data_IF_220527099578
#
_entry.id   IF_220527099578
#
_cell.length_a   1.000
_cell.length_b   1.000
_cell.length_c   1.000
_cell.angle_alpha   90.00
_cell.angle_beta   90.00
_cell.angle_gamma   90.00
#
_symmetry.space_group_name_H-M   'P 1'
#
loop_
_entity.id
_entity.type
_entity.pdbx_description
1 polymer ?
#
# COMPACT_ATOMS: atom_id res chain seq x y z
N UNK A 1 -27.04 14.18 -17.41
CA UNK A 1 -26.66 14.94 -16.54
C UNK A 1 -25.31 14.84 -16.26
N UNK A 2 -24.53 15.86 -16.24
CA UNK A 2 -22.81 15.72 -15.87
C UNK A 2 -22.20 14.87 -14.73
N UNK A 3 -22.08 14.23 -14.85
CA UNK A 3 -21.51 13.25 -13.49
C UNK A 3 -20.42 14.32 -12.37
N UNK A 4 -21.28 14.67 -11.52
CA UNK A 4 -20.20 15.32 -10.57
C UNK A 4 -18.68 15.10 -10.00
N UNK A 5 -17.79 15.60 -10.67
CA UNK A 5 -16.32 14.98 -10.39
C UNK A 5 -15.79 15.62 -9.21
N UNK A 6 -15.57 14.75 -8.74
CA UNK A 6 -14.54 15.14 -7.34
C UNK A 6 -13.45 16.13 -7.74
N UNK A 7 -12.92 16.82 -7.10
CA UNK A 7 -11.68 18.19 -7.09
C UNK A 7 -10.93 17.62 -5.59
N UNK A 8 -9.83 17.31 -6.70
CA UNK A 8 -8.36 16.86 -5.73
C UNK A 8 -8.16 18.72 -5.45
N UNK A 9 -7.78 18.84 -4.37
CA UNK A 9 -6.85 20.00 -3.55
C UNK A 9 -5.65 19.69 -3.95
N UNK A 10 -4.90 21.10 -5.01
CA UNK A 10 -3.62 20.96 -5.69
C UNK A 10 -2.40 21.00 -3.90
N UNK A 11 -1.36 20.36 -3.95
CA UNK A 11 -0.63 21.25 -2.29
C UNK A 11 -1.07 20.35 -1.74
N UNK A 12 -2.14 19.44 -1.38
CA UNK A 12 -2.52 18.80 -0.30
C UNK A 12 -2.52 17.26 -0.17
N UNK A 13 -2.58 16.57 0.69
CA UNK A 13 -2.26 14.78 1.21
C UNK A 13 -3.40 14.47 0.03
N UNK A 14 -4.49 14.92 -0.28
CA UNK A 14 -4.80 14.44 -1.44
C UNK A 14 -4.35 14.19 -2.72
N UNK A 15 -3.50 15.30 -2.95
CA UNK A 15 -2.65 14.59 -4.46
C UNK A 15 -2.03 13.71 -4.15
N UNK A 16 -1.46 13.49 -3.24
CA UNK A 16 -0.48 12.47 -3.01
C UNK A 16 -1.39 10.93 -3.06
N UNK A 17 -2.51 10.81 -3.15
CA UNK A 17 -3.59 9.75 -3.46
C UNK A 17 -3.33 9.52 -4.83
N UNK A 18 -3.46 10.23 -5.83
CA UNK A 18 -3.30 10.30 -7.41
C UNK A 18 -2.18 9.51 -7.87
N UNK A 19 -0.80 9.75 -7.13
CA UNK A 19 0.03 8.57 -7.64
C UNK A 19 0.60 7.27 -7.82
N UNK A 20 -0.08 7.19 -6.74
CA UNK A 20 -0.56 4.89 -6.92
C UNK A 20 -1.88 5.00 -7.84
N UNK A 21 -2.56 5.67 -7.76
CA UNK A 21 -3.79 5.23 -8.20
C UNK A 21 -3.75 5.57 -10.35
N UNK A 22 -2.79 6.94 -10.67
CA UNK A 22 -2.19 7.02 -11.71
C UNK A 22 -1.52 5.69 -12.57
N UNK A 23 -0.63 5.36 -11.30
CA UNK A 23 0.96 4.15 -11.38
C UNK A 23 -0.29 2.90 -11.87
N UNK A 24 -0.78 2.79 -11.16
CA UNK A 24 -1.89 1.59 -11.46
C UNK A 24 -2.35 1.54 -12.79
N UNK A 25 -3.39 2.74 -13.38
CA UNK A 25 -3.71 2.65 -14.31
C UNK A 25 -2.61 2.49 -15.57
N UNK A 26 -1.43 3.36 -15.23
CA UNK A 26 -0.92 3.23 -16.03
C UNK A 26 0.27 2.02 -16.69
N UNK A 27 0.24 1.25 -15.65
CA UNK A 27 0.72 -0.20 -15.52
C UNK A 27 -0.16 -1.02 -16.00
N UNK A 28 -1.58 -0.93 -15.41
CA UNK A 28 -2.88 -1.85 -16.47
C UNK A 28 -2.43 -1.21 -18.13
N UNK A 29 -2.73 -0.65 -18.32
CA UNK A 29 -2.32 -0.02 -19.89
C UNK A 29 -1.60 -0.41 -20.38
N UNK A 30 -0.29 -0.49 -19.92
CA UNK A 30 0.75 -1.00 -20.86
C UNK A 30 1.39 -2.47 -20.27
N UNK A 31 0.33 -3.05 -19.55
CA UNK A 31 0.69 -4.42 -18.70
C UNK A 31 -0.81 -5.28 -18.28
N UNK A 32 -1.09 -4.74 -19.54
CA UNK A 32 -2.65 -5.73 -19.16
C UNK A 32 -2.91 -7.19 -18.92
N UNK A 33 -2.42 -7.74 -19.52
CA UNK A 33 -2.15 -9.71 -19.09
C UNK A 33 -1.31 -9.58 -17.44
N UNK A 34 -0.67 -8.76 -16.99
CA UNK A 34 -0.39 -8.81 -15.65
C UNK A 34 -1.38 -8.06 -14.66
N UNK A 35 -1.45 -7.08 -15.08
CA UNK A 35 -2.28 -5.86 -14.21
C UNK A 35 -3.18 -5.68 -14.73
N UNK A 36 -4.38 -6.11 -14.93
CA UNK A 36 -5.90 -5.43 -15.24
C UNK A 36 -6.22 -4.77 -13.59
N UNK A 37 -6.41 -3.55 -14.29
CA UNK A 37 -7.18 -2.28 -13.28
C UNK A 37 -8.12 -1.83 -13.48
N UNK A 38 -9.21 -1.91 -14.01
CA UNK A 38 -10.09 -1.21 -14.29
C UNK A 38 -10.82 -0.10 -13.53
N UNK A 39 -11.08 -0.56 -11.75
CA UNK A 39 -11.12 -0.07 -10.93
C UNK A 39 -10.49 1.21 -10.65
N UNK A 40 -9.05 1.46 -10.87
CA UNK A 40 -8.35 2.79 -11.61
C UNK A 40 -8.72 3.41 -12.45
N UNK A 41 -9.26 2.88 -13.07
CA UNK A 41 -9.39 3.87 -14.28
C UNK A 41 -11.06 4.65 -13.72
N UNK A 42 -11.98 3.68 -13.43
CA UNK A 42 -12.94 4.20 -12.60
C UNK A 42 -13.16 4.88 -12.00
N UNK A 43 -12.27 4.77 -10.51
CA UNK A 43 -11.56 6.03 -9.91
C UNK A 43 -10.93 7.43 -10.03
N UNK A 44 -10.02 7.30 -11.16
CA UNK A 44 -9.65 8.27 -12.02
C UNK A 44 -11.06 9.19 -12.86
N UNK A 45 -11.87 8.20 -13.74
CA UNK A 45 -13.13 9.68 -14.23
C UNK A 45 -14.09 9.62 -13.38
N UNK A 46 -13.86 9.98 -12.39
CA UNK A 46 -14.64 10.23 -11.34
C UNK A 46 -13.65 11.42 -10.16
N UNK A 47 -12.60 11.59 -10.96
CA UNK A 47 -11.81 12.86 -10.84
C UNK A 47 -11.28 13.94 -11.61
N UNK A 48 -11.87 15.20 -10.72
CA UNK A 48 -11.64 16.51 -11.62
C UNK A 48 -10.02 16.61 -11.25
N UNK A 49 -9.20 16.29 -12.12
CA UNK A 49 -7.54 16.66 -11.85
C UNK A 49 -6.80 16.22 -12.89
N UNK A 50 -6.42 17.60 -13.26
CA UNK A 50 -5.32 17.47 -14.49
C UNK A 50 -3.80 16.74 -14.26
N UNK A 51 -3.81 15.82 -14.75
CA UNK A 51 -2.33 15.06 -14.65
C UNK A 51 -1.38 15.65 -15.73
N UNK A 52 -1.32 16.58 -16.37
CA UNK A 52 -0.67 17.53 -17.21
C UNK A 52 0.45 16.55 -17.56
N UNK A 53 1.76 17.22 -16.96
CA UNK A 53 3.00 17.03 -17.78
C UNK A 53 3.93 15.49 -16.67
N UNK A 54 2.30 15.18 -15.51
CA UNK A 54 2.87 14.02 -14.64
C UNK A 54 2.40 12.74 -15.22
N UNK A 55 1.27 12.64 -15.83
CA UNK A 55 1.02 11.22 -16.73
C UNK A 55 2.09 11.43 -17.78
N UNK A 56 2.95 12.11 -18.70
CA UNK A 56 4.17 11.64 -20.03
C UNK A 56 5.01 11.29 -18.58
N UNK A 57 5.55 12.01 -17.32
CA UNK A 57 7.16 11.81 -16.56
C UNK A 57 6.25 10.03 -16.47
N UNK A 58 4.99 9.59 -16.23
CA UNK A 58 4.92 8.10 -15.36
C UNK A 58 4.60 7.18 -16.91
N UNK A 59 4.72 7.74 -17.93
CA UNK A 59 5.00 7.21 -19.41
C UNK A 59 6.24 6.75 -19.70
N UNK A 60 7.34 7.56 -19.29
CA UNK A 60 8.34 7.58 -19.17
C UNK A 60 8.92 6.18 -18.83
N UNK A 61 10.26 5.66 -19.28
CA UNK A 61 10.80 4.32 -18.71
C UNK A 61 11.14 4.08 -17.39
N UNK A 62 11.72 5.21 -16.76
CA UNK A 62 11.68 4.97 -15.49
C UNK A 62 10.18 5.17 -14.64
N UNK A 63 9.26 6.47 -15.01
CA UNK A 63 8.13 6.03 -14.64
C UNK A 63 6.71 5.14 -14.83
N UNK A 64 7.12 4.32 -15.79
CA UNK A 64 6.78 2.89 -16.69
C UNK A 64 7.06 1.91 -15.11
N UNK A 65 8.24 1.80 -14.81
CA UNK A 65 9.36 1.22 -13.81
C UNK A 65 8.25 0.97 -12.19
N UNK A 66 8.47 2.59 -12.28
CA UNK A 66 7.18 2.94 -10.70
C UNK A 66 5.89 2.59 -10.61
N UNK A 67 5.39 2.79 -12.12
CA UNK A 67 3.92 2.33 -11.72
C UNK A 67 4.02 0.39 -12.16
N UNK A 68 5.00 -0.22 -12.78
CA UNK A 68 5.17 -1.60 -12.37
C UNK A 68 5.73 -1.84 -11.18
N UNK A 69 6.06 -1.07 -10.04
CA UNK A 69 6.11 -1.12 -8.92
C UNK A 69 5.37 -1.41 -7.77
N UNK A 70 4.29 0.09 -8.43
CA UNK A 70 2.69 0.24 -7.09
C UNK A 70 1.75 -1.07 -7.69
N UNK A 71 2.24 -1.55 -8.87
CA UNK A 71 0.82 -2.53 -8.93
C UNK A 71 1.53 -3.95 -8.64
N UNK A 72 3.01 -4.05 -8.82
CA UNK A 72 3.09 -5.59 -8.16
C UNK A 72 3.09 -5.80 -6.75
N UNK A 73 3.44 -4.31 -6.26
CA UNK A 73 3.00 -3.86 -4.55
C UNK A 73 1.90 -4.38 -3.92
N UNK A 74 1.10 -3.89 -4.75
CA UNK A 74 -0.60 -4.09 -4.84
C UNK A 74 -1.45 -5.57 -4.57
N UNK A 75 -0.20 -6.43 -6.10
CA UNK A 75 -0.88 -8.09 -5.90
C UNK A 75 -0.31 -8.88 -4.78
N UNK A 76 1.01 -8.58 -4.60
CA UNK A 76 1.58 -8.95 -3.67
C UNK A 76 1.20 -8.82 -1.98
N UNK A 77 0.59 -7.78 -1.84
CA UNK A 77 -0.27 -7.71 -0.46
C UNK A 77 -1.67 -8.43 -0.51
N UNK A 78 -2.02 -8.29 -2.02
CA UNK A 78 -3.50 -8.93 -1.80
C UNK A 78 -2.95 -10.31 -1.97
N UNK A 79 -2.07 -11.05 -2.20
CA UNK A 79 -1.46 -12.41 -2.43
C UNK A 79 -1.68 -12.67 -0.78
N UNK A 80 -0.86 -12.15 0.00
CA UNK A 80 -0.59 -12.48 1.60
C UNK A 80 -1.75 -12.41 2.35
N UNK A 81 -3.02 -11.82 2.08
CA UNK A 81 -4.30 -11.29 2.14
C UNK A 81 -5.47 -12.50 2.25
N UNK A 82 -5.13 -13.11 0.82
CA UNK A 82 -5.78 -14.07 0.23
C UNK A 82 -4.98 -15.16 0.92
N UNK A 83 -4.09 -15.54 1.40
CA UNK A 83 -3.20 -16.74 1.80
C UNK A 83 -3.92 -16.85 3.34
N UNK A 84 -3.89 -15.38 3.97
CA UNK A 84 -4.56 -15.41 5.43
C UNK A 84 -6.07 -15.94 5.61
N UNK A 85 -6.79 -15.43 4.63
CA UNK A 85 -8.42 -15.74 4.26
C UNK A 85 -8.66 -16.94 4.19
N UNK A 86 -7.31 -17.94 3.58
CA UNK A 86 -7.96 -19.37 3.44
C UNK A 86 -7.72 -19.71 4.48
N UNK A 87 -7.07 -19.90 5.57
CA UNK A 87 -7.16 -20.24 6.94
C UNK A 87 -8.59 -19.88 8.13
N UNK A 88 -8.36 -18.17 7.70
CA UNK A 88 -9.66 -17.55 8.25
C UNK A 88 -10.33 -16.79 7.64
N UNK A 89 -11.75 -17.53 7.02
CA UNK A 89 -12.70 -16.69 5.95
C UNK A 89 -13.16 -15.54 6.69
N UNK A 90 -13.50 -15.52 7.97
CA UNK A 90 -14.59 -14.69 8.61
C UNK A 90 -13.32 -13.60 9.14
N UNK A 91 -12.00 -13.39 8.96
CA UNK A 91 -11.40 -12.48 9.03
C UNK A 91 -11.34 -11.13 9.30
N UNK A 92 -10.64 -9.92 9.92
CA UNK A 92 -11.32 -8.83 9.60
C UNK A 92 -9.45 -8.71 8.78
N UNK A 93 -10.07 -7.77 7.72
CA UNK A 93 -8.61 -7.69 7.26
C UNK A 93 -8.81 -5.60 7.32
N UNK A 94 -7.51 -4.82 7.22
CA UNK A 94 -7.58 -4.10 8.00
C UNK A 94 -6.06 -3.27 6.87
N UNK A 95 -7.09 -2.29 6.42
CA UNK A 95 -6.02 -1.29 5.35
C UNK A 95 -5.46 -0.26 6.52
N UNK A 96 -4.32 -0.16 6.07
CA UNK A 96 -3.69 0.79 7.46
C UNK A 96 -3.43 2.25 6.24
N UNK A 97 -3.84 3.37 6.63
CA UNK A 97 -3.08 4.24 5.20
C UNK A 97 -3.99 3.89 3.94
N UNK A 98 -5.33 3.54 3.89
CA UNK A 98 -5.57 3.18 2.95
C UNK A 98 -5.74 3.97 1.36
N UNK A 99 -5.49 5.20 1.17
CA UNK A 99 -5.97 6.19 -0.30
C UNK A 99 -6.89 5.47 -0.45
N UNK A 100 -6.08 5.64 -1.61
CA UNK A 100 -7.74 5.22 -2.72
C UNK A 100 -7.18 3.83 -3.33
N UNK A 101 -6.67 2.59 -2.43
CA UNK A 101 -6.44 1.42 -2.82
C UNK A 101 -7.88 0.53 -2.92
N UNK A 102 -7.52 -0.31 -3.69
CA UNK A 102 -8.93 -1.02 -3.33
C UNK A 102 -8.58 -2.37 -3.58
N UNK A 103 -7.25 -2.74 -2.54
CA UNK A 103 -7.21 -4.46 -2.10
C UNK A 103 -7.90 -5.01 -1.79
N UNK A 104 -8.92 -4.61 -0.38
CA UNK A 104 -9.50 -5.50 0.01
C UNK A 104 -10.68 -5.61 -0.99
N UNK A 105 -11.49 -5.16 -1.77
CA UNK A 105 -12.80 -5.38 -3.09
C UNK A 105 -11.29 -6.62 -3.65
N UNK A 106 -10.28 -6.59 -4.21
CA UNK A 106 -10.01 -7.89 -4.63
C UNK A 106 -9.85 -9.35 -3.89
N UNK A 107 -9.61 -8.87 -2.60
CA UNK A 107 -9.45 -10.10 -2.15
C UNK A 107 -10.53 -10.72 -1.25
N UNK A 108 -12.31 -9.70 -1.21
CA UNK A 108 -13.07 -9.67 -0.59
C UNK A 108 -13.58 -11.78 -1.16
N UNK A 109 -13.82 -12.44 -0.04
CA UNK A 109 -14.27 -13.61 0.15
C UNK A 109 -15.97 -13.85 -0.36
N UNK A 110 -16.50 -12.78 0.66
CA UNK A 110 -18.14 -12.70 0.76
C UNK A 110 -18.18 -13.00 2.28
N UNK A 111 -17.10 -13.41 3.23
CA UNK A 111 -17.25 -13.83 4.73
C UNK A 111 -16.59 -12.60 5.10
N UNK A 112 -15.48 -12.25 4.53
CA UNK A 112 -14.44 -11.39 5.72
C UNK A 112 -15.02 -10.04 5.61
N UNK A 113 -14.86 -9.14 6.81
CA UNK A 113 -14.89 -7.80 6.60
C UNK A 113 -13.66 -6.80 6.33
N UNK A 114 -13.64 -5.76 5.60
CA UNK A 114 -13.04 -4.74 5.44
C UNK A 114 -12.93 -3.37 6.56
N UNK A 115 -11.94 -2.92 6.74
CA UNK A 115 -11.24 -1.69 7.09
C UNK A 115 -10.53 -0.75 7.14
N UNK A 116 -10.91 0.51 6.18
CA UNK A 116 -9.71 1.20 5.41
C UNK A 116 -9.68 2.05 6.29
N UNK A 117 -8.43 2.19 6.80
CA UNK A 117 -7.55 3.85 7.99
C UNK A 117 -7.19 4.85 7.18
N UNK A 118 -7.72 5.52 7.27
CA UNK A 118 -6.48 6.79 6.86
C UNK A 118 -7.25 8.19 7.48
N UNK A 119 -6.58 9.17 6.94
CA UNK A 119 -6.57 10.84 7.55
C UNK A 119 -8.15 11.17 7.26
N UNK A 120 -8.91 11.88 8.09
CA UNK A 120 -10.14 12.39 7.73
C UNK A 120 -10.36 12.99 6.23
N UNK A 121 -9.34 13.66 5.95
CA UNK A 121 -9.21 14.26 4.34
C UNK A 121 -9.19 13.26 3.61
N UNK A 122 -8.77 12.01 3.49
CA UNK A 122 -8.35 11.17 3.03
C UNK A 122 -9.89 10.30 2.83
N UNK A 123 -10.61 9.98 3.81
CA UNK A 123 -11.38 8.93 3.90
C UNK A 123 -12.78 9.51 3.34
N UNK A 124 -12.42 11.11 3.73
CA UNK A 124 -13.40 11.79 2.87
C UNK A 124 -13.67 11.72 1.29
N UNK A 125 -12.47 12.04 0.94
CA UNK A 125 -12.43 11.74 -1.13
C UNK A 125 -12.54 10.23 -1.20
N UNK A 126 -11.96 9.20 0.01
CA UNK A 126 -12.89 7.92 -0.02
C UNK A 126 -13.91 7.16 -0.40
N UNK A 127 -15.00 8.15 0.36
CA UNK A 127 -16.09 8.27 0.77
C UNK A 127 -16.79 8.24 -0.52
N UNK A 128 -16.13 9.11 -1.31
CA UNK A 128 -16.90 9.33 -2.81
C UNK A 128 -16.99 8.58 -3.65
N UNK A 129 -15.78 7.88 -3.71
CA UNK A 129 -15.50 7.56 -4.69
C UNK A 129 -15.31 5.67 -4.40
N UNK A 130 -14.96 5.12 -3.34
CA UNK A 130 -14.95 3.77 -2.60
C UNK A 130 -15.51 3.98 -1.68
N UNK A 131 -17.21 4.11 -1.79
CA UNK A 131 -17.72 4.16 -0.34
C UNK A 131 -18.06 2.88 0.38
N UNK A 132 -17.86 2.41 1.67
CA UNK A 132 -17.79 1.62 2.06
C UNK A 132 -19.47 1.29 2.08
N UNK A 133 -19.35 -0.26 2.53
CA UNK A 133 -20.84 -1.40 2.62
C UNK A 133 -21.05 -2.03 4.07
N UNK A 134 -21.61 -2.80 4.12
CA UNK A 134 -22.00 -3.57 5.15
C UNK A 134 -20.77 -4.20 5.78
N UNK A 135 -20.07 -4.89 4.76
CA UNK A 135 -18.76 -5.61 5.35
C UNK A 135 -17.33 -5.20 5.20
N UNK A 136 -17.35 -3.76 4.46
CA UNK A 136 -15.98 -2.98 4.24
C UNK A 136 -16.67 -1.38 5.08
N UNK A 137 -15.58 -1.06 5.96
CA UNK A 137 -15.95 0.24 7.09
C UNK A 137 -14.55 1.28 6.65
N UNK A 138 -15.16 2.39 5.97
CA UNK A 138 -14.10 3.55 6.23
C UNK A 138 -14.37 4.01 7.32
N UNK A 139 -13.06 4.44 8.31
CA UNK A 139 -12.48 4.88 9.42
C UNK A 139 -11.82 5.68 9.22
N UNK A 140 -12.42 7.37 10.11
CA UNK A 140 -11.54 8.05 9.37
C UNK A 140 -10.63 8.44 10.87
N UNK A 141 -9.22 8.34 10.81
CA UNK A 141 -8.46 8.21 12.13
C UNK A 141 -6.87 8.25 11.94
N UNK A 142 -6.06 8.83 12.57
CA UNK A 142 -4.55 8.72 12.72
C UNK A 142 -4.18 7.80 13.11
N UNK A 143 -3.27 7.27 12.31
CA UNK A 143 -2.79 5.72 12.94
C UNK A 143 -2.11 5.35 13.89
N UNK A 144 -1.62 6.94 14.83
CA UNK A 144 -1.18 7.43 15.81
C UNK A 144 -2.09 7.07 17.28
N UNK A 145 -3.54 7.54 17.00
CA UNK A 145 -4.62 7.56 17.64
C UNK A 145 -4.98 6.25 17.87
N UNK A 146 -4.75 5.38 18.25
CA UNK A 146 -5.02 4.20 18.52
C UNK A 146 -6.74 3.23 18.57
N UNK A 147 -7.47 4.54 18.82
CA UNK A 147 -9.32 3.98 19.07
C UNK A 147 -9.70 2.85 17.84
N UNK A 148 -9.04 3.21 16.46
CA UNK A 148 -9.26 3.06 15.71
C UNK A 148 -9.40 1.31 15.85
N UNK A 149 -8.71 0.34 16.54
CA UNK A 149 -8.54 -0.93 16.61
C UNK A 149 -9.24 -1.49 17.34
N UNK A 150 -10.01 -0.18 18.56
CA UNK A 150 -11.56 -0.73 18.75
C UNK A 150 -12.64 -1.10 18.21
N UNK A 151 -12.69 -0.89 16.61
CA UNK A 151 -13.63 -0.65 16.02
C UNK A 151 -13.45 -2.03 15.54
N UNK A 152 -12.63 -2.75 15.02
CA UNK A 152 -12.34 -3.64 14.30
C UNK A 152 -12.64 -5.24 15.15
N UNK A 153 -14.03 -5.63 14.52
CA UNK A 153 -14.25 -7.40 14.56
C UNK A 153 -13.36 -7.86 14.52
N UNK A 154 -12.35 -8.33 15.77
CA UNK A 154 -11.32 -9.55 15.70
C UNK A 154 -11.89 -11.36 15.94
N UNK A 155 -12.89 -11.32 15.96
CA UNK A 155 -13.59 -12.93 16.21
C UNK A 155 -13.71 -13.74 15.72
N UNK A 156 -13.26 -13.38 14.05
CA UNK A 156 -12.80 -14.23 12.71
C UNK A 156 -11.15 -14.34 12.73
N UNK A 157 -10.32 -13.76 13.35
CA UNK A 157 -9.03 -13.27 13.41
C UNK A 157 -8.48 -12.12 12.85
N UNK A 158 -7.41 -11.53 12.34
CA UNK A 158 -7.35 -10.35 12.12
C UNK A 158 -5.84 -10.05 10.58
N UNK A 159 -6.10 -9.46 9.55
CA UNK A 159 -4.96 -9.51 8.92
C UNK A 159 -4.78 -7.74 8.46
N UNK A 160 -3.63 -7.21 9.14
CA UNK A 160 -3.42 -5.84 8.82
C UNK A 160 -1.87 -5.85 7.73
N UNK A 161 -2.48 -5.22 6.38
CA UNK A 161 -1.76 -4.71 5.56
C UNK A 161 -1.50 -3.15 5.49
N UNK A 162 -0.34 -2.49 5.07
CA UNK A 162 -0.39 -1.04 4.86
C UNK A 162 0.86 -1.07 3.34
N UNK A 163 0.44 -0.71 2.90
CA UNK A 163 1.37 -0.24 1.39
C UNK A 163 1.69 1.07 1.06
N UNK A 164 2.98 1.16 1.41
CA UNK A 164 3.32 2.68 1.12
C UNK A 164 3.66 3.65 2.29
N UNK A 165 3.15 3.32 3.27
CA UNK A 165 2.97 3.47 4.46
C UNK A 165 4.02 4.54 5.66
N UNK A 166 4.06 3.18 6.15
CA UNK A 166 5.58 3.18 7.54
C UNK A 166 6.69 4.40 6.99
N UNK A 167 7.10 4.38 5.89
CA UNK A 167 8.08 5.59 5.44
C UNK A 167 7.80 6.73 5.49
N UNK A 168 7.09 7.30 6.16
CA UNK A 168 7.05 8.06 6.62
C UNK A 168 6.30 8.03 8.05
N UNK A 169 7.01 7.22 8.66
CA UNK A 169 6.46 7.03 10.58
C UNK A 169 7.99 7.13 10.72
N UNK A 170 8.14 7.62 12.09
CA UNK A 170 9.65 7.27 12.87
C UNK A 170 9.51 6.17 13.42
N UNK A 171 10.52 5.40 13.58
CA UNK A 171 10.75 4.22 13.72
C UNK A 171 10.31 3.83 15.33
N UNK A 172 10.38 4.90 16.04
CA UNK A 172 9.74 4.55 17.56
C UNK A 172 8.43 4.77 17.43
N UNK A 173 7.67 5.13 16.74
CA UNK A 173 6.57 5.75 16.41
C UNK A 173 5.61 3.90 15.79
N UNK A 174 6.53 3.56 14.93
CA UNK A 174 6.14 2.09 14.00
C UNK A 174 6.05 0.83 15.04
N UNK A 175 7.58 1.00 15.79
CA UNK A 175 7.38 -0.12 16.91
C UNK A 175 6.63 0.39 18.05
N UNK A 176 5.84 1.42 18.37
CA UNK A 176 4.29 1.32 19.31
C UNK A 176 3.63 1.03 18.88
N UNK A 177 3.19 1.01 17.75
CA UNK A 177 2.07 0.79 16.75
C UNK A 177 1.93 -0.82 16.52
N UNK A 178 3.69 -1.29 16.42
CA UNK A 178 3.19 -2.82 16.45
C UNK A 178 3.12 -3.54 17.92
N UNK A 179 3.50 -2.44 18.74
CA UNK A 179 3.28 -3.68 19.92
C UNK A 179 2.09 -3.07 20.58
N UNK A 180 1.32 -2.07 20.27
CA UNK A 180 -0.18 -2.59 20.49
C UNK A 180 -0.71 -3.31 19.88
N UNK A 181 -0.53 -2.99 18.48
CA UNK A 181 -1.29 -4.45 17.63
C UNK A 181 -0.83 -6.12 18.25
N UNK A 182 -0.14 -6.18 18.86
CA UNK A 182 0.68 -7.28 19.31
C UNK A 182 -0.46 -7.56 20.25
N UNK A 183 -0.33 -6.16 21.45
CA UNK A 183 -1.53 -6.56 22.66
C UNK A 183 -2.39 -6.87 22.36
N UNK A 184 -3.20 -5.80 21.59
CA UNK A 184 -4.59 -5.98 21.22
C UNK A 184 -5.01 -6.77 20.24
N UNK A 185 -4.26 -7.51 19.57
CA UNK A 185 -4.88 -8.75 18.23
C UNK A 185 -3.74 -9.92 18.39
N UNK A 186 -3.54 -10.44 19.48
CA UNK A 186 -3.18 -11.95 19.38
C UNK A 186 -2.95 -12.78 18.54
N UNK A 187 -2.19 -13.33 17.61
CA UNK A 187 -2.14 -14.02 16.42
C UNK A 187 -2.66 -13.60 15.17
N UNK A 188 -2.67 -12.18 15.36
CA UNK A 188 -2.82 -11.17 13.86
C UNK A 188 -1.52 -11.75 12.82
N UNK A 189 -1.42 -11.26 11.94
CA UNK A 189 -1.17 -10.76 11.09
C UNK A 189 -0.50 -8.89 10.52
N UNK A 190 0.84 -8.73 10.83
CA UNK A 190 0.94 -7.26 9.89
C UNK A 190 1.55 -7.82 8.15
N UNK A 191 1.20 -7.11 7.52
CA UNK A 191 2.01 -7.34 6.11
C UNK A 191 1.99 -5.67 5.61
N UNK A 192 3.40 -5.50 5.18
CA UNK A 192 3.98 -3.96 4.69
C UNK A 192 5.17 -4.51 3.69
N UNK A 193 5.23 -3.45 3.29
CA UNK A 193 5.89 -2.87 2.21
C UNK A 193 7.38 -2.22 2.86
N UNK A 194 8.36 -2.53 2.49
CA UNK A 194 10.07 -1.73 3.05
C UNK A 194 11.07 -1.70 2.43
N UNK A 195 12.31 -1.28 2.06
CA UNK A 195 13.36 -1.47 1.70
C UNK A 195 14.02 -0.67 2.65
N UNK A 196 15.55 -1.37 2.37
CA UNK A 196 16.82 -0.87 3.33
C UNK A 196 17.24 1.26 2.86
N UNK A 197 17.89 1.63 4.24
CA UNK A 197 17.93 3.20 4.02
C UNK A 197 18.33 3.87 2.57
N UNK A 198 19.56 2.64 1.90
CA UNK A 198 19.67 3.17 0.61
C UNK A 198 18.26 3.70 -0.55
N UNK A 199 16.94 2.48 -0.62
CA UNK A 199 16.01 2.51 -1.36
C UNK A 199 15.13 3.81 -0.60
N UNK A 200 15.04 3.89 1.01
CA UNK A 200 14.28 5.16 1.12
C UNK A 200 14.79 6.71 1.04
N UNK A 201 16.45 6.40 0.92
CA UNK A 201 16.86 8.36 0.65
C UNK A 201 16.30 8.10 -1.08
N UNK A 202 16.43 7.17 -1.73
CA UNK A 202 15.97 7.11 -3.39
C UNK A 202 14.76 7.54 -3.31
N UNK A 203 13.94 7.01 -3.00
CA UNK A 203 12.74 7.40 -2.75
C UNK A 203 12.09 8.66 -2.95
N UNK A 204 12.69 9.50 -1.50
CA UNK A 204 12.70 10.78 -1.34
C UNK A 204 13.38 12.03 -2.06
N UNK A 205 14.34 11.52 -2.94
CA UNK A 205 14.79 12.05 -3.85
C UNK A 205 14.12 11.98 -5.21
N UNK A 206 13.54 11.18 -5.80
CA UNK A 206 13.14 10.72 -7.20
C UNK A 206 11.68 10.71 -7.02
N UNK A 207 10.93 9.93 -5.99
CA UNK A 207 9.79 9.68 -5.76
C UNK A 207 8.85 10.97 -5.35
N UNK A 208 8.67 11.17 -4.55
CA UNK A 208 8.83 12.14 -3.61
C UNK A 208 8.50 13.52 -4.04
N UNK A 209 9.73 13.91 -4.88
CA UNK A 209 10.27 15.39 -5.32
C UNK A 209 9.50 15.68 -6.85
N UNK A 210 9.49 14.36 -7.34
CA UNK A 210 8.64 14.50 -8.62
C UNK A 210 7.47 14.50 -8.93
N UNK A 211 6.78 13.62 -7.79
CA UNK A 211 5.67 14.19 -7.07
C UNK A 211 4.80 15.81 -7.19
N UNK A 212 6.11 16.52 -6.68
CA UNK A 212 6.04 17.58 -6.11
C UNK A 212 6.11 17.51 -4.42
N UNK A 213 5.95 16.52 -4.02
CA UNK A 213 6.43 16.18 -2.70
C UNK A 213 7.55 17.02 -2.23
N UNK A 214 7.71 17.91 -1.55
CA UNK A 214 9.31 18.32 -1.40
C UNK A 214 9.43 18.50 -0.16
N UNK A 215 8.41 18.37 1.01
CA UNK A 215 8.51 18.37 2.06
C UNK A 215 8.23 17.25 3.33
N UNK A 216 8.32 16.21 2.53
CA UNK A 216 8.22 14.66 3.40
C UNK A 216 9.55 14.22 3.11
N UNK A 217 10.48 13.42 4.51
CA UNK A 217 11.19 12.67 4.42
C UNK A 217 11.18 11.21 4.80
N UNK A 218 11.64 9.69 4.44
CA UNK A 218 11.38 9.01 4.85
C UNK A 218 11.82 8.81 5.93
N UNK A 219 11.50 8.32 7.20
CA UNK A 219 12.34 7.77 8.62
C UNK A 219 12.37 6.37 8.46
N UNK A 220 11.27 5.97 7.85
CA UNK A 220 11.72 4.30 8.43
C UNK A 220 11.45 3.79 7.07
N UNK A 221 12.73 2.38 7.52
CA UNK A 221 13.72 1.37 6.61
C UNK A 221 13.88 0.42 7.28
N UNK A 222 14.49 -0.62 7.34
CA UNK A 222 14.90 -1.47 7.60
C UNK A 222 16.10 -2.15 6.82
N UNK A 223 17.31 -2.45 7.33
CA UNK A 223 18.16 -3.17 6.54
C UNK A 223 18.02 -4.71 6.76
N UNK A 224 17.01 -5.16 7.49
CA UNK A 224 16.69 -6.73 7.66
C UNK A 224 15.78 -6.64 8.38
N UNK A 225 14.23 -7.35 7.78
CA UNK A 225 13.25 -7.68 8.33
C UNK A 225 13.66 -8.16 9.87
N UNK A 226 14.70 -9.10 9.83
CA UNK A 226 14.39 -9.59 11.02
C UNK A 226 14.89 -9.04 12.44
N UNK A 227 15.38 -7.66 12.20
CA UNK A 227 15.40 -6.54 13.03
C UNK A 227 14.38 -5.73 14.07
N UNK A 228 12.75 -6.75 13.44
CA UNK A 228 11.80 -6.77 14.53
C UNK A 228 11.38 -7.52 14.82
N UNK A 229 12.29 -8.69 15.25
CA UNK A 229 12.20 -9.64 16.27
C UNK A 229 13.29 -9.01 17.87
N UNK A 230 14.41 -8.31 17.30
CA UNK A 230 14.74 -7.66 18.09
C UNK A 230 14.28 -6.55 19.04
N UNK A 231 12.90 -6.31 18.56
CA UNK A 231 12.16 -4.53 19.63
C UNK A 231 11.53 -4.78 20.12
N UNK A 232 11.00 -6.59 20.96
CA UNK A 232 10.21 -7.23 22.51
C UNK A 232 8.79 -6.31 21.55
N UNK A 233 8.44 -6.71 20.59
CA UNK A 233 6.89 -6.39 20.42
C UNK A 233 5.51 -7.69 20.43
N UNK A 234 6.36 -8.67 20.72
CA UNK A 234 5.57 -9.82 20.79
C UNK A 234 5.44 -10.62 19.53
N UNK A 235 6.52 -10.30 18.20
CA UNK A 235 6.32 -10.67 17.27
C UNK A 235 7.02 -12.42 17.00
N UNK A 236 6.28 -13.19 16.87
CA UNK A 236 6.48 -14.46 16.58
C UNK A 236 7.38 -14.85 15.68
N UNK A 237 6.59 -14.51 14.68
CA UNK A 237 7.40 -14.72 13.30
C UNK A 237 7.39 -13.37 12.54
N UNK A 238 8.55 -13.38 11.80
CA UNK A 238 9.01 -12.75 10.94
C UNK A 238 9.55 -13.00 9.35
N UNK A 239 8.84 -13.16 8.50
CA UNK A 239 9.44 -13.34 7.17
C UNK A 239 9.20 -11.88 5.89
N UNK A 240 10.23 -12.07 4.90
CA UNK A 240 10.33 -11.11 3.73
C UNK A 240 10.55 -11.92 2.68
N UNK A 241 9.93 -11.64 1.63
CA UNK A 241 10.21 -11.41 -0.11
C UNK A 241 10.16 -10.65 -0.14
N UNK A 242 11.21 -10.45 -1.79
CA UNK A 242 10.93 -9.35 -2.69
C UNK A 242 9.95 -9.23 -3.29
N UNK A 243 9.53 -8.10 -3.43
CA UNK A 243 7.74 -7.52 -3.54
C UNK A 243 8.39 -7.46 -5.07
N UNK A 244 9.44 -7.71 -6.13
CA UNK A 244 9.78 -7.15 -7.66
C UNK A 244 9.31 -9.09 -8.07
N UNK A 245 10.61 -9.64 -7.70
CA UNK A 245 10.27 -10.72 -8.12
C UNK A 245 10.06 -12.24 -7.21
N UNK A 246 9.84 -11.65 -5.76
CA UNK A 246 9.32 -13.09 -5.04
C UNK A 246 7.77 -13.93 -4.93
N UNK A 247 7.01 -13.19 -5.30
CA UNK A 247 5.47 -13.61 -5.49
C UNK A 247 5.16 -14.36 -6.96
N UNK A 248 5.74 -13.26 -8.08
CA UNK A 248 5.21 -13.47 -9.35
C UNK A 248 6.64 -13.38 -10.22
N UNK A 249 6.99 -13.71 -10.86
CA UNK A 249 7.91 -13.51 -11.71
C UNK A 249 7.28 -13.42 -13.52
N UNK A 250 7.90 -11.81 -13.02
CA UNK A 250 7.38 -11.18 -14.18
C UNK A 250 8.99 -10.47 -15.35
N UNK A 251 9.63 -11.19 -15.21
CA UNK A 251 10.68 -11.21 -16.22
C UNK A 251 10.30 -11.31 -17.49
N UNK A 252 9.92 -12.41 -17.88
CA UNK A 252 9.93 -12.28 -19.05
C UNK A 252 8.53 -11.35 -19.89
N UNK A 253 7.59 -10.63 -19.15
CA UNK A 253 6.38 -9.77 -19.35
C UNK A 253 7.46 -8.61 -19.88
N UNK A 254 8.21 -8.13 -19.19
CA UNK A 254 9.04 -6.71 -19.02
C UNK A 254 10.50 -6.40 -19.80
N UNK A 255 10.24 -5.72 -20.60
CA UNK A 255 11.37 -4.79 -21.53
C UNK A 255 12.92 -5.38 -20.70
N UNK A 256 14.61 -5.05 -21.32
CA UNK A 256 15.49 -5.62 -20.46
C UNK A 256 15.89 -4.46 -19.59
N UNK A 257 15.72 -3.02 -20.22
CA UNK A 257 15.74 -2.09 -18.95
C UNK A 257 14.80 -2.22 -17.41
N UNK A 258 13.83 -2.66 -17.73
CA UNK A 258 13.35 -2.68 -16.50
C UNK A 258 13.61 -4.48 -15.49
N UNK A 259 13.71 -5.44 -16.51
CA UNK A 259 14.59 -6.25 -15.88
C UNK A 259 16.16 -5.98 -14.98
N UNK A 260 16.56 -5.19 -15.70
CA UNK A 260 17.75 -4.16 -14.98
C UNK A 260 17.65 -3.90 -13.38
N UNK A 261 16.47 -2.73 -14.11
CA UNK A 261 15.71 -1.89 -12.50
C UNK A 261 15.56 -3.27 -11.49
N UNK A 262 14.76 -4.27 -12.06
CA UNK A 262 14.08 -5.06 -11.05
C UNK A 262 14.85 -5.94 -9.88
N UNK A 263 16.57 -6.52 -10.90
CA UNK A 263 17.71 -7.09 -10.25
C UNK A 263 18.06 -5.58 -9.42
N UNK A 264 18.67 -4.31 -9.81
CA UNK A 264 18.44 -3.56 -9.01
C UNK A 264 17.87 -3.42 -7.93
N UNK A 265 16.50 -2.82 -7.76
CA UNK A 265 15.93 -3.02 -6.40
C UNK A 265 15.71 -4.52 -5.41
N UNK A 266 15.44 -5.21 -6.01
CA UNK A 266 15.75 -6.94 -5.34
C UNK A 266 17.29 -6.50 -4.50
N UNK A 267 18.26 -6.37 -5.28
CA UNK A 267 19.98 -6.97 -4.38
C UNK A 267 20.32 -5.39 -3.66
N UNK A 268 20.26 -4.17 -4.53
CA UNK A 268 20.60 -3.13 -3.73
C UNK A 268 19.95 -2.57 -2.99
N UNK A 269 18.60 -2.12 -3.11
CA UNK A 269 17.82 -1.55 -2.81
C UNK A 269 16.58 -2.17 -1.48
N UNK A 270 16.85 -3.56 -1.90
CA UNK A 270 16.21 -4.87 -0.69
C UNK A 270 14.51 -4.01 -1.04
N UNK A 271 14.48 -3.99 -1.86
CA UNK A 271 12.72 -3.88 -1.70
C UNK A 271 11.67 -5.36 -0.92
N UNK A 272 11.12 -5.38 -0.32
CA UNK A 272 10.50 -6.37 0.04
C UNK A 272 9.27 -6.22 0.83
N UNK A 273 8.41 -7.72 0.90
CA UNK A 273 7.12 -7.09 1.88
C UNK A 273 7.25 -8.12 2.96
N UNK A 274 7.46 -7.43 3.98
CA UNK A 274 7.57 -7.60 5.02
C UNK A 274 6.80 -8.58 6.03
N UNK A 275 6.23 -9.82 6.38
CA UNK A 275 4.95 -10.47 7.39
C UNK A 275 5.47 -10.51 8.43
N UNK A 276 4.96 -9.78 9.59
CA UNK A 276 4.85 -10.45 10.99
C UNK A 276 3.58 -10.96 11.78
N UNK A 277 4.28 -11.95 12.52
CA UNK A 277 3.10 -12.75 13.38
C UNK A 277 3.23 -12.42 14.64
N UNK A 278 2.09 -12.05 14.81
CA UNK A 278 1.39 -11.54 16.13
C UNK A 278 1.04 -12.70 17.20
#
# INVERSE_FOLDING_TARGET
>A
MAERKYRIEKDSVQETLMIPLVGRKVCSDHYPTLFADPEAERILDMMDYDMGDKLKKMESPVGLFGALEVAQRQYDLAWEVKDYLRAHPKAAVVNMGCGLDDTFRKCDNGECSGYNIDMPDVIKVRNEVLPGNEREINIACDLNDYFWMDKIDRSGGTVFYASGVFYYFRTEDVKRLFKEMASRFPGSVLIFDSCNRRGAKMMTKTWLKEAGINNVDAYFFLENADEIKEWGIGAEEVTSRSYMSGYRDIYDEVGMLHKLMIRFCDKLVKMVIVKVQF
#
